data_IF_422813091804
#
_entry.id   IF_422813091804
#
_cell.length_a   1.000
_cell.length_b   1.000
_cell.length_c   1.000
_cell.angle_alpha   90.00
_cell.angle_beta   90.00
_cell.angle_gamma   90.00
#
_symmetry.space_group_name_H-M   'P 1'
#
loop_
_entity.id
_entity.type
_entity.pdbx_description
1 polymer ?
#
# COMPACT_ATOMS: atom_id res chain seq x y z
N UNK A 1 -39.28 38.83 -5.21
CA UNK A 1 -39.32 37.54 -5.23
C UNK A 1 -38.22 36.86 -6.57
N UNK A 2 -37.35 36.26 -5.56
CA UNK A 2 -35.49 35.88 -6.08
C UNK A 2 -36.30 34.53 -6.55
N UNK A 3 -35.97 33.21 -7.10
CA UNK A 3 -36.30 31.83 -6.68
C UNK A 3 -34.85 31.18 -6.45
N UNK A 4 -35.24 30.92 -4.97
CA UNK A 4 -34.39 30.26 -4.34
C UNK A 4 -34.22 28.68 -5.38
N UNK A 5 -32.71 28.27 -5.93
CA UNK A 5 -32.23 27.45 -6.80
C UNK A 5 -32.24 26.66 -5.93
N UNK A 6 -32.61 25.25 -5.29
CA UNK A 6 -32.66 24.38 -4.93
C UNK A 6 -31.59 23.53 -4.94
N UNK A 7 -30.38 23.64 -4.52
CA UNK A 7 -28.98 22.93 -5.21
C UNK A 7 -29.40 21.18 -4.41
N UNK A 8 -29.55 20.56 -5.86
CA UNK A 8 -29.56 19.15 -5.93
C UNK A 8 -28.48 18.88 -5.20
N UNK A 9 -28.36 17.78 -3.88
CA UNK A 9 -27.41 17.39 -3.37
C UNK A 9 -27.33 16.12 -3.80
N UNK A 10 -26.68 15.98 -5.32
CA UNK A 10 -26.43 14.50 -5.15
C UNK A 10 -24.54 14.12 -5.65
N UNK A 11 -24.96 12.86 -4.16
CA UNK A 11 -23.59 12.22 -3.81
C UNK A 11 -23.77 11.41 -4.55
N UNK A 12 -23.26 11.97 -5.86
CA UNK A 12 -22.90 10.42 -6.87
C UNK A 12 -21.52 10.63 -7.00
N UNK A 13 -20.70 9.04 -7.26
CA UNK A 13 -19.14 9.39 -7.64
C UNK A 13 -19.37 10.35 -8.93
N UNK A 14 -18.87 11.67 -8.86
CA UNK A 14 -18.41 12.52 -9.93
C UNK A 14 -17.19 11.53 -10.70
N UNK A 15 -17.12 11.04 -11.81
CA UNK A 15 -15.77 10.88 -12.84
C UNK A 15 -14.83 11.92 -12.64
N UNK A 16 -14.03 11.92 -11.77
CA UNK A 16 -13.08 12.39 -11.72
C UNK A 16 -12.24 12.49 -13.24
N UNK A 17 -12.73 13.77 -13.45
CA UNK A 17 -11.47 14.17 -15.16
C UNK A 17 -10.02 14.02 -15.24
N UNK A 18 -9.59 12.88 -15.30
CA UNK A 18 -8.26 12.77 -15.03
C UNK A 18 -7.18 13.61 -15.94
N UNK A 19 -7.04 14.94 -15.59
CA UNK A 19 -6.13 15.98 -15.85
C UNK A 19 -4.92 15.32 -16.36
N UNK A 20 -4.33 14.78 -17.03
CA UNK A 20 -3.73 14.00 -17.34
C UNK A 20 -2.25 14.48 -18.42
N UNK A 21 -1.63 15.24 -17.99
CA UNK A 21 -0.68 15.91 -19.25
C UNK A 21 0.50 15.22 -19.21
N UNK A 22 1.64 15.68 -20.31
CA UNK A 22 2.44 14.89 -20.89
C UNK A 22 3.55 14.67 -19.65
N UNK A 23 3.72 15.62 -19.05
CA UNK A 23 4.39 15.94 -18.06
C UNK A 23 4.36 14.27 -16.52
N UNK A 24 2.99 14.53 -16.44
CA UNK A 24 2.56 12.97 -15.34
C UNK A 24 2.91 12.17 -15.89
N UNK A 25 2.53 11.80 -17.21
CA UNK A 25 2.97 10.11 -17.79
C UNK A 25 4.78 10.37 -17.83
N UNK A 26 5.60 11.58 -18.14
CA UNK A 26 6.82 10.92 -18.34
C UNK A 26 7.64 11.26 -16.99
N UNK A 27 7.02 11.55 -16.02
CA UNK A 27 7.81 11.88 -14.80
C UNK A 27 8.01 10.63 -13.84
N UNK A 28 9.25 10.54 -13.09
CA UNK A 28 9.10 9.06 -12.12
C UNK A 28 8.34 8.75 -11.19
N UNK A 29 7.76 8.08 -11.30
CA UNK A 29 6.72 7.58 -10.14
C UNK A 29 7.67 7.44 -8.82
N UNK A 30 6.97 8.06 -7.33
CA UNK A 30 7.48 8.48 -6.27
C UNK A 30 6.69 7.56 -5.98
N UNK A 31 7.35 5.88 -5.28
CA UNK A 31 6.40 5.19 -4.50
C UNK A 31 6.36 5.77 -2.85
N UNK A 32 7.37 6.63 -2.79
CA UNK A 32 7.11 6.86 -1.16
C UNK A 32 5.45 8.06 -0.75
N UNK A 33 5.23 8.75 -2.50
CA UNK A 33 4.17 9.81 -2.14
C UNK A 33 2.43 8.93 -2.31
N UNK A 34 2.17 7.98 -2.51
CA UNK A 34 1.58 7.72 -3.17
C UNK A 34 0.38 7.42 -1.53
N UNK A 35 -0.86 7.51 -2.33
CA UNK A 35 -2.34 7.50 -0.92
C UNK A 35 -2.83 6.05 -0.69
N UNK A 36 -2.07 5.00 -1.67
CA UNK A 36 -3.10 4.02 -1.96
C UNK A 36 -2.00 3.08 -1.13
N UNK A 37 -2.15 2.46 -0.28
CA UNK A 37 -1.43 0.85 0.68
C UNK A 37 -1.45 -0.16 -0.53
N UNK A 38 -0.08 -0.84 0.08
CA UNK A 38 -0.41 -2.28 -0.73
C UNK A 38 0.04 -3.18 0.44
N UNK A 39 -1.25 -4.11 -0.27
CA UNK A 39 -0.76 -5.62 1.40
C UNK A 39 -0.17 -6.84 0.36
N UNK A 40 0.80 -6.67 1.02
CA UNK A 40 1.61 -8.34 0.90
C UNK A 40 1.12 -9.44 1.42
N UNK A 41 1.08 -10.76 0.20
CA UNK A 41 0.55 -11.72 1.66
C UNK A 41 2.59 -12.45 1.17
N UNK A 42 2.59 -12.46 2.95
CA UNK A 42 4.21 -12.98 3.05
C UNK A 42 3.97 -14.87 2.90
N UNK A 43 4.83 -15.61 2.08
CA UNK A 43 5.38 -17.02 2.31
C UNK A 43 6.83 -17.10 2.12
N UNK A 44 6.87 -18.09 1.65
CA UNK A 44 9.06 -18.70 1.65
C UNK A 44 9.49 -18.11 0.90
N UNK A 45 8.81 -17.85 -0.11
CA UNK A 45 9.51 -17.20 -1.02
C UNK A 45 10.50 -15.74 -1.00
N UNK A 46 9.49 -15.05 0.17
CA UNK A 46 10.11 -13.80 0.77
C UNK A 46 10.36 -13.79 2.01
N UNK A 47 10.58 -14.68 2.47
CA UNK A 47 11.07 -15.08 4.44
C UNK A 47 12.59 -14.18 4.47
N UNK A 48 13.72 -14.28 3.86
CA UNK A 48 14.61 -13.74 4.11
C UNK A 48 14.44 -12.10 4.49
N UNK A 49 15.18 -11.61 5.56
CA UNK A 49 14.89 -10.80 5.34
C UNK A 49 15.19 -9.16 4.78
N UNK A 50 16.40 -9.09 3.45
CA UNK A 50 17.08 -9.30 2.87
C UNK A 50 15.88 -8.54 1.86
N UNK A 51 14.85 -9.56 1.90
CA UNK A 51 13.90 -9.49 0.17
C UNK A 51 12.76 -8.77 1.36
N UNK A 52 12.14 -8.74 2.66
CA UNK A 52 11.34 -8.02 3.14
C UNK A 52 11.56 -6.74 3.21
N UNK A 53 12.98 -6.31 3.35
CA UNK A 53 13.56 -4.58 3.15
C UNK A 53 13.32 -4.39 1.93
N UNK A 54 14.01 -5.11 0.91
CA UNK A 54 13.43 -4.98 -0.97
C UNK A 54 11.83 -4.52 -0.54
N UNK A 55 11.10 -5.01 -0.27
CA UNK A 55 9.51 -5.36 -0.26
C UNK A 55 9.36 -3.94 -0.05
N UNK A 56 9.71 -3.71 1.91
CA UNK A 56 9.42 -2.45 2.48
C UNK A 56 9.68 -1.15 1.55
N UNK A 57 11.02 -1.12 0.86
CA UNK A 57 11.45 0.05 -0.25
C UNK A 57 10.64 0.34 -1.40
N UNK A 58 10.14 -1.33 -2.21
CA UNK A 58 9.34 -1.13 -2.98
C UNK A 58 7.81 -0.60 -2.82
N UNK A 59 7.42 -0.72 -1.61
CA UNK A 59 6.20 0.04 -1.12
C UNK A 59 5.61 -1.15 -0.30
N UNK A 60 5.49 -2.31 0.12
CA UNK A 60 5.21 -2.88 1.13
C UNK A 60 4.11 -2.16 2.68
N UNK A 61 3.18 -2.08 2.29
CA UNK A 61 2.64 -1.31 3.78
C UNK A 61 1.77 -2.14 4.62
N UNK A 62 1.15 -2.95 4.21
CA UNK A 62 0.32 -4.31 5.21
C UNK A 62 1.01 -5.77 5.00
N UNK A 63 1.85 -6.39 5.55
CA UNK A 63 1.75 -7.71 5.65
C UNK A 63 0.46 -8.78 6.01
N UNK A 64 0.46 -9.64 4.43
CA UNK A 64 -1.11 -10.27 5.11
C UNK A 64 -0.04 -12.05 5.25
N UNK A 65 -0.53 -12.25 6.60
CA UNK A 65 0.13 -13.67 6.85
C UNK A 65 -1.43 -14.78 6.37
N UNK A 66 -1.19 -15.55 5.70
CA UNK A 66 -2.19 -16.41 4.96
C UNK A 66 -1.97 -17.81 5.68
N UNK A 67 -2.93 -17.47 6.92
CA UNK A 67 -3.10 -19.13 7.75
C UNK A 67 -3.70 -20.17 7.35
N UNK A 68 -4.26 -20.28 5.96
CA UNK A 68 -5.09 -21.26 4.70
C UNK A 68 -3.60 -22.33 5.20
N UNK A 69 -2.34 -22.16 5.05
CA UNK A 69 -1.11 -22.55 5.20
C UNK A 69 -0.19 -22.28 5.83
N UNK A 70 0.64 -23.25 6.60
CA UNK A 70 1.65 -23.25 7.14
C UNK A 70 1.54 -23.28 8.77
N UNK A 71 2.32 -23.38 9.15
CA UNK A 71 2.19 -23.25 11.18
C UNK A 71 2.70 -21.93 11.89
N UNK A 72 2.52 -22.19 13.12
CA UNK A 72 2.01 -20.97 13.69
C UNK A 72 3.91 -20.42 14.19
N UNK A 73 4.60 -21.47 13.65
CA UNK A 73 5.83 -21.02 14.36
C UNK A 73 6.55 -20.33 13.16
N UNK A 74 6.39 -20.81 11.70
CA UNK A 74 7.03 -20.41 10.53
C UNK A 74 6.27 -18.58 10.41
N UNK A 75 4.91 -19.12 10.37
CA UNK A 75 4.47 -17.47 10.78
C UNK A 75 4.88 -16.37 11.76
N UNK A 76 5.45 -16.71 12.79
CA UNK A 76 6.08 -16.44 14.03
C UNK A 76 7.68 -15.71 13.46
N UNK A 77 7.94 -16.71 12.92
CA UNK A 77 9.83 -16.23 12.52
C UNK A 77 9.45 -15.35 11.60
N UNK A 78 8.60 -15.58 10.64
CA UNK A 78 8.57 -14.57 9.71
C UNK A 78 8.19 -13.24 10.00
N UNK A 79 7.02 -13.20 11.10
CA UNK A 79 6.68 -11.80 11.84
C UNK A 79 7.91 -10.77 12.67
N UNK A 80 9.03 -11.84 13.30
CA UNK A 80 10.19 -11.55 13.75
C UNK A 80 10.93 -10.61 13.19
N UNK A 81 11.05 -11.56 11.35
CA UNK A 81 11.79 -10.95 10.36
C UNK A 81 11.60 -9.65 9.83
N UNK A 82 10.24 -9.75 9.92
CA UNK A 82 9.26 -8.55 8.88
C UNK A 82 9.69 -7.44 10.08
N UNK A 83 9.59 -7.35 11.53
CA UNK A 83 10.22 -6.37 12.49
C UNK A 83 11.37 -6.06 12.20
N UNK A 84 11.93 -6.67 11.96
CA UNK A 84 13.77 -6.62 12.48
C UNK A 84 13.60 -6.13 11.17
N UNK A 85 13.39 -6.22 9.82
CA UNK A 85 13.12 -5.45 8.59
C UNK A 85 12.90 -4.22 8.02
N UNK A 86 11.75 -3.73 9.14
CA UNK A 86 11.09 -2.63 9.56
C UNK A 86 11.74 -1.62 10.19
N UNK A 87 12.64 -1.77 11.48
CA UNK A 87 13.14 -1.34 12.04
C UNK A 87 14.56 -0.89 10.98
N UNK A 88 15.00 -1.93 10.89
CA UNK A 88 16.47 -1.18 9.34
C UNK A 88 15.84 -0.45 8.78
N UNK A 89 14.64 -0.56 7.95
CA UNK A 89 14.43 0.44 7.32
C UNK A 89 13.55 1.97 7.84
N UNK A 90 13.05 2.12 9.14
CA UNK A 90 12.56 3.01 10.15
C UNK A 90 11.06 3.23 9.41
N UNK A 91 10.84 2.57 8.55
CA UNK A 91 9.00 2.27 8.18
C UNK A 91 8.40 1.31 9.12
N UNK A 92 7.03 2.16 9.37
CA UNK A 92 5.64 1.12 9.70
C UNK A 92 5.20 0.50 8.58
N UNK A 93 5.37 -0.78 8.96
CA UNK A 93 4.12 -2.08 8.36
C UNK A 93 3.56 -3.29 8.92
#
# INVERSE_FOLDING_TARGET
MTASQTKITASGPELRGANITLDTIMKKTDVSTRQTKIVCTLGPACWEVEQLESLIDAGLSIARFNFSHGDHEGHKACLDRLRQAADHKKKHV
#
